data_IF_869133385574
#
_entry.id   IF_869133385574
#
_cell.length_a   1.000
_cell.length_b   1.000
_cell.length_c   1.000
_cell.angle_alpha   90.00
_cell.angle_beta   90.00
_cell.angle_gamma   90.00
#
_symmetry.space_group_name_H-M   'P 1'
#
loop_
_entity.id
_entity.type
_entity.pdbx_description
1 polymer ?
#
# COMPACT_ATOMS: atom_id res chain seq x y z
N UNK A 1 0.25 13.24 11.59
CA UNK A 1 -0.15 13.01 10.66
C UNK A 1 -0.03 12.06 10.39
N UNK A 2 -1.70 11.63 9.62
CA UNK A 2 -2.17 10.53 9.52
C UNK A 2 -1.43 9.67 8.97
N UNK A 3 -0.21 9.88 8.01
CA UNK A 3 0.11 9.20 6.52
C UNK A 3 1.64 8.73 7.20
N UNK A 4 2.19 8.65 8.44
CA UNK A 4 3.22 8.37 9.22
C UNK A 4 3.37 6.62 9.35
N UNK A 5 4.15 6.51 9.12
CA UNK A 5 4.54 4.92 9.08
C UNK A 5 4.35 4.29 10.85
N UNK A 6 3.82 3.30 10.68
CA UNK A 6 3.13 2.65 12.41
C UNK A 6 4.60 2.92 12.84
N UNK A 7 3.98 3.23 14.41
CA UNK A 7 5.59 3.32 15.45
C UNK A 7 6.71 1.77 15.33
N UNK A 8 5.83 0.96 15.80
CA UNK A 8 6.16 -0.23 15.85
C UNK A 8 7.36 -0.83 14.70
N UNK A 9 6.97 -0.47 13.16
CA UNK A 9 7.35 -0.75 12.44
C UNK A 9 9.07 -0.01 12.12
N UNK A 10 9.51 -1.66 11.53
CA UNK A 10 11.43 -1.65 12.03
C UNK A 10 11.38 -1.09 10.35
N UNK A 11 13.16 -0.69 10.91
CA UNK A 11 13.40 -0.14 9.50
C UNK A 11 14.17 -1.56 8.39
N UNK A 12 13.23 -1.24 7.16
CA UNK A 12 13.56 -1.76 5.74
C UNK A 12 14.14 -1.20 4.63
N UNK A 13 15.52 -2.34 4.34
CA UNK A 13 16.69 -1.49 3.67
C UNK A 13 17.19 -0.44 4.30
N UNK A 14 17.65 -0.19 5.76
CA UNK A 14 18.12 1.08 6.17
C UNK A 14 17.56 2.04 6.19
N UNK A 15 16.43 2.15 6.26
CA UNK A 15 15.16 3.31 5.61
C UNK A 15 13.73 3.34 6.26
N UNK A 16 12.80 4.05 6.01
CA UNK A 16 11.48 4.17 6.64
C UNK A 16 11.10 3.31 5.69
N UNK A 17 10.57 2.19 5.91
CA UNK A 17 9.81 1.12 4.85
C UNK A 17 8.71 2.11 3.67
N UNK A 18 7.82 3.43 3.94
CA UNK A 18 7.79 4.07 2.83
C UNK A 18 8.54 4.72 1.97
N UNK A 19 9.34 4.89 2.35
CA UNK A 19 10.73 5.62 1.54
C UNK A 19 11.29 4.80 0.38
N UNK A 20 10.82 3.54 0.36
CA UNK A 20 11.10 2.66 -0.95
C UNK A 20 10.28 2.96 -1.92
N UNK A 21 9.52 3.68 -1.97
CA UNK A 21 8.70 4.77 -2.68
C UNK A 21 8.78 6.02 -2.67
N UNK A 22 9.11 6.18 -4.39
CA UNK A 22 9.50 8.14 -4.31
C UNK A 22 8.67 9.18 -3.64
N UNK A 23 9.43 9.84 -3.12
CA UNK A 23 8.73 11.22 -2.51
C UNK A 23 7.29 11.72 -3.39
N UNK A 24 7.44 12.01 -4.44
CA UNK A 24 6.61 12.38 -6.10
C UNK A 24 5.30 11.46 -5.80
N UNK A 25 5.58 10.72 -5.96
CA UNK A 25 4.88 9.27 -6.30
C UNK A 25 3.86 9.36 -4.87
N UNK A 26 4.34 8.86 -3.23
CA UNK A 26 3.79 9.15 -2.34
C UNK A 26 2.91 10.36 -2.01
N UNK A 27 3.15 11.32 -2.32
CA UNK A 27 2.22 12.68 -2.05
C UNK A 27 1.11 12.23 -3.03
N UNK A 28 1.18 12.06 -4.26
CA UNK A 28 0.15 11.92 -5.16
C UNK A 28 -0.72 10.38 -4.44
N UNK A 29 -0.13 9.50 -3.94
CA UNK A 29 -1.17 8.56 -3.25
C UNK A 29 -1.65 9.08 -2.42
N UNK A 30 -1.04 10.29 -1.43
CA UNK A 30 -2.10 10.49 -0.51
C UNK A 30 -3.09 11.75 -0.66
N UNK A 31 -2.83 12.09 -2.26
CA UNK A 31 -3.65 13.39 -2.34
C UNK A 31 -5.24 12.30 -3.23
N UNK A 32 -4.31 10.96 -3.73
CA UNK A 32 -5.71 10.27 -4.88
C UNK A 32 -7.31 10.00 -3.65
N UNK A 33 -7.99 9.87 -4.66
CA UNK A 33 -9.58 9.43 -3.64
C UNK A 33 -9.17 8.31 -3.47
N UNK A 34 -8.91 7.23 -3.94
CA UNK A 34 -8.35 5.80 -3.20
C UNK A 34 -7.99 5.36 -2.36
N UNK A 35 -6.74 6.34 -2.07
CA UNK A 35 -6.26 6.49 -0.57
C UNK A 35 -7.11 7.02 0.44
N UNK A 36 -7.76 7.85 0.19
CA UNK A 36 -8.83 9.07 0.94
C UNK A 36 -10.30 7.93 1.57
N UNK A 37 -10.27 7.23 0.54
CA UNK A 37 -11.44 6.63 0.86
C UNK A 37 -11.26 4.96 1.22
N UNK A 38 -10.34 4.13 0.62
CA UNK A 38 -10.49 3.00 0.48
C UNK A 38 -9.31 2.80 1.51
N UNK A 39 -8.53 3.36 2.00
CA UNK A 39 -7.03 3.22 2.49
C UNK A 39 -7.10 3.98 4.13
N UNK A 40 -8.22 5.01 4.44
CA UNK A 40 -7.90 5.20 5.21
C UNK A 40 -8.23 4.29 6.69
N UNK A 41 -7.89 4.52 8.16
CA UNK A 41 -7.71 3.41 9.03
C UNK A 41 -7.48 2.00 8.24
N UNK A 42 -7.06 1.40 7.40
CA UNK A 42 -6.95 0.26 6.78
C UNK A 42 -6.27 -0.79 7.67
N UNK A 43 -6.56 -1.84 8.17
CA UNK A 43 -5.39 -2.84 8.89
C UNK A 43 -4.94 -3.80 8.31
N UNK A 44 -3.61 -4.31 8.30
CA UNK A 44 -3.59 -5.77 8.15
C UNK A 44 -4.31 -6.67 7.90
N UNK A 45 -5.30 -6.67 8.57
CA UNK A 45 -6.54 -7.82 8.37
C UNK A 45 -7.76 -7.50 7.12
N UNK A 46 -8.05 -6.06 7.22
CA UNK A 46 -9.35 -5.49 6.44
C UNK A 46 -8.15 -5.28 4.83
N UNK A 47 -6.87 -5.08 4.62
CA UNK A 47 -6.42 -5.14 3.38
C UNK A 47 -6.81 -6.22 2.38
N UNK A 48 -7.19 -7.40 2.96
CA UNK A 48 -7.49 -8.95 2.22
C UNK A 48 -8.64 -8.22 1.14
N UNK A 49 -9.55 -7.68 1.73
CA UNK A 49 -10.72 -6.90 1.41
C UNK A 49 -10.56 -6.44 -0.30
N UNK A 50 -9.46 -5.25 0.22
CA UNK A 50 -9.25 -4.11 -1.01
C UNK A 50 -8.42 -5.12 -1.98
N UNK A 51 -7.77 -6.04 -1.47
CA UNK A 51 -6.94 -6.71 -2.47
C UNK A 51 -7.64 -7.19 -3.82
N UNK A 52 -8.74 -8.66 -3.16
CA UNK A 52 -9.45 -9.19 -3.58
C UNK A 52 -10.32 -8.10 -4.88
N UNK A 53 -10.65 -7.05 -4.54
CA UNK A 53 -11.23 -5.73 -5.09
C UNK A 53 -10.32 -5.56 -6.53
N UNK A 54 -8.87 -5.33 -7.02
CA UNK A 54 -7.71 -5.32 -7.67
C UNK A 54 -8.02 -6.21 -8.98
N UNK A 55 -7.99 -5.51 -10.43
CA UNK A 55 -8.56 -5.90 -11.53
C UNK A 55 -7.11 -5.81 -12.71
N UNK A 56 -6.11 -4.99 -11.57
CA UNK A 56 -5.02 -4.65 -12.32
C UNK A 56 -3.84 -4.35 -11.50
N UNK A 57 -2.40 -4.88 -11.89
CA UNK A 57 -1.45 -4.33 -11.37
C UNK A 57 -0.59 -3.22 -12.08
N UNK A 58 0.00 -2.36 -11.55
CA UNK A 58 0.27 -1.31 -11.99
C UNK A 58 0.87 -0.39 -11.16
N UNK A 59 1.86 0.93 -11.41
CA UNK A 59 2.43 2.12 -10.69
C UNK A 59 1.55 2.91 -10.93
N UNK A 60 2.33 4.33 -11.59
CA UNK A 60 1.46 5.38 -12.12
C UNK A 60 1.29 5.54 -13.48
N UNK A 61 0.15 5.87 -13.88
CA UNK A 61 -0.38 6.48 -15.23
C UNK A 61 -0.25 7.76 -15.65
N UNK A 62 -0.79 8.56 -16.87
CA UNK A 62 -0.20 9.53 -17.40
C UNK A 62 0.17 10.81 -16.60
N UNK A 63 0.16 11.66 -17.76
CA UNK A 63 0.99 13.14 -17.17
C UNK A 63 0.86 13.42 -15.97
N UNK A 64 -0.14 13.12 -15.20
CA UNK A 64 -0.29 13.85 -13.92
C UNK A 64 0.05 12.41 -12.71
N UNK A 65 0.77 11.90 -13.05
CA UNK A 65 1.81 10.71 -12.23
C UNK A 65 0.19 9.86 -11.43
N UNK A 66 -1.39 9.74 -11.96
CA UNK A 66 -2.18 8.90 -11.11
C UNK A 66 -1.86 7.64 -10.68
N UNK A 67 -2.06 7.34 -9.38
CA UNK A 67 -1.75 6.41 -8.93
C UNK A 67 -2.18 5.02 -8.92
N UNK A 68 -2.20 3.92 -9.23
CA UNK A 68 -3.30 2.92 -9.26
C UNK A 68 -3.77 2.18 -8.08
N UNK A 69 -4.96 1.68 -7.84
CA UNK A 69 -5.04 1.15 -6.43
C UNK A 69 -4.23 0.17 -6.01
N UNK A 70 -3.84 -0.78 -6.64
CA UNK A 70 -2.83 -1.39 -6.51
C UNK A 70 -1.36 -0.71 -5.57
N UNK A 71 -0.88 0.29 -6.58
CA UNK A 71 0.46 0.91 -5.78
C UNK A 71 -0.47 1.65 -4.22
N UNK A 72 -1.50 2.09 -4.36
CA UNK A 72 -2.06 2.98 -3.55
C UNK A 72 -1.92 1.60 -2.02
N UNK A 73 -2.40 0.19 -2.15
CA UNK A 73 -2.41 -0.59 -1.21
C UNK A 73 -0.79 -1.41 -0.96
N UNK A 74 -0.22 -1.30 -2.29
CA UNK A 74 1.06 -1.60 -2.10
C UNK A 74 1.92 -0.46 -0.73
N UNK A 75 1.85 0.73 -1.03
CA UNK A 75 2.09 1.43 0.06
C UNK A 75 1.80 1.74 1.19
N UNK A 76 0.50 1.12 1.44
CA UNK A 76 -0.60 0.78 2.56
C UNK A 76 0.31 -0.10 3.65
N UNK A 77 0.64 -1.41 2.54
CA UNK A 77 1.49 -2.25 3.62
C UNK A 77 3.12 -1.87 4.11
N UNK A 78 3.45 -0.77 3.42
CA UNK A 78 5.25 -0.56 3.61
C UNK A 78 4.45 0.25 4.71
N UNK A 79 3.12 1.34 5.00
CA UNK A 79 3.18 2.04 6.13
C UNK A 79 2.79 1.46 7.53
N UNK A 80 1.78 0.27 7.12
CA UNK A 80 1.77 -0.84 8.10
C UNK A 80 2.58 -1.58 8.70
N UNK A 81 3.48 -2.60 7.76
CA UNK A 81 4.05 -3.22 7.95
C UNK A 81 3.43 -4.67 8.57
N UNK A 82 2.38 -4.74 7.85
CA UNK A 82 1.83 -6.36 8.21
C UNK A 82 2.88 -7.61 8.51
N UNK A 83 2.80 -8.93 9.72
CA UNK A 83 2.75 -10.16 9.85
C UNK A 83 3.60 -10.41 8.79
N UNK A 84 4.74 -11.47 9.18
CA UNK A 84 5.05 -11.94 7.51
C UNK A 84 4.20 -13.28 7.37
N UNK A 85 3.43 -13.93 7.83
CA UNK A 85 2.33 -14.72 7.75
C UNK A 85 1.31 -14.20 6.86
N UNK A 86 0.81 -12.93 7.13
CA UNK A 86 -0.47 -12.37 6.39
C UNK A 86 0.08 -12.12 5.33
N UNK A 87 1.30 -11.94 4.80
CA UNK A 87 2.33 -11.49 3.40
C UNK A 87 2.40 -12.74 2.51
N UNK A 88 2.60 -13.78 3.53
CA UNK A 88 3.03 -15.28 2.82
C UNK A 88 1.61 -16.05 2.81
N UNK A 89 0.70 -15.80 3.63
CA UNK A 89 -1.19 -16.00 3.06
C UNK A 89 -1.33 -15.55 1.50
N UNK A 90 -0.81 -13.69 1.17
CA UNK A 90 -1.56 -13.22 0.08
C UNK A 90 -0.35 -14.15 -1.10
N UNK A 91 0.30 -14.66 -0.40
CA UNK A 91 1.42 -14.58 -2.10
C UNK A 91 0.93 -16.29 -2.01
N UNK A 92 0.65 -17.16 -1.15
CA UNK A 92 -0.16 -18.67 -1.28
C UNK A 92 -1.60 -18.56 -1.86
N UNK A 93 -2.35 -17.34 -1.69
CA UNK A 93 -3.77 -17.62 -2.39
C UNK A 93 -3.73 -17.83 -3.80
N UNK A 94 -4.40 -18.86 -4.18
CA UNK A 94 -4.50 -19.36 -5.64
C UNK A 94 -5.89 -19.13 -5.95
N UNK A 95 -6.81 -18.39 -5.33
CA UNK A 95 -7.87 -18.09 -6.17
C UNK A 95 -8.08 -16.33 -6.38
N UNK A 96 -6.89 -15.80 -5.72
CA UNK A 96 -6.65 -14.23 -6.57
C UNK A 96 -5.63 -13.82 -7.12
N UNK A 97 -5.22 -13.42 -8.19
CA UNK A 97 -3.93 -13.29 -8.84
C UNK A 97 -3.54 -11.54 -8.52
#
# INVERSE_FOLDING_TARGET
MANRTVKDAHSVKGTNPQYLVEKIIRTRIYESRYWKEECFALTAELMVDKAMELKYIGGVYGGNIKPTPFLCLVLKMLQIQPEKDIVVEFIRNEDFK
#
